data_IF_256453370881
#
_entry.id   IF_256453370881
#
_cell.length_a   1.000
_cell.length_b   1.000
_cell.length_c   1.000
_cell.angle_alpha   90.00
_cell.angle_beta   90.00
_cell.angle_gamma   90.00
#
_symmetry.space_group_name_H-M   'P 1'
#
loop_
_entity.id
_entity.type
_entity.pdbx_description
1 polymer ?
#
# COMPACT_ATOMS: atom_id res chain seq x y z
N UNK A 1 34.93 -6.13 -71.79
CA UNK A 1 33.94 -6.59 -70.59
C UNK A 1 33.82 -6.71 -69.26
N UNK A 2 32.61 -5.57 -68.92
CA UNK A 2 32.49 -5.13 -68.10
C UNK A 2 31.85 -5.97 -66.95
N UNK A 3 32.89 -6.97 -65.97
CA UNK A 3 32.18 -7.18 -64.99
C UNK A 3 31.18 -6.51 -63.77
N UNK A 4 29.98 -7.36 -63.94
CA UNK A 4 29.35 -7.04 -62.68
C UNK A 4 29.11 -7.70 -61.49
N UNK A 5 29.70 -6.97 -60.30
CA UNK A 5 30.22 -7.19 -58.70
C UNK A 5 28.43 -7.32 -58.16
N UNK A 6 28.04 -7.95 -58.24
CA UNK A 6 26.88 -8.11 -57.05
C UNK A 6 27.22 -8.01 -55.77
N UNK A 7 26.79 -7.08 -54.95
CA UNK A 7 27.41 -6.38 -53.51
C UNK A 7 26.11 -7.47 -52.90
N UNK A 8 26.53 -8.70 -52.09
CA UNK A 8 25.27 -9.30 -51.34
C UNK A 8 25.58 -8.46 -49.87
N UNK A 9 24.27 -7.96 -49.45
CA UNK A 9 24.25 -7.19 -48.22
C UNK A 9 24.16 -8.18 -47.30
N UNK A 10 24.95 -8.15 -45.93
CA UNK A 10 24.51 -9.35 -44.80
C UNK A 10 23.37 -8.65 -44.10
N UNK A 11 22.42 -9.79 -43.73
CA UNK A 11 21.07 -9.64 -42.84
C UNK A 11 21.73 -8.48 -41.47
N UNK A 12 20.97 -7.67 -41.14
CA UNK A 12 21.16 -6.59 -40.54
C UNK A 12 21.26 -7.42 -38.88
N UNK A 13 22.16 -7.22 -38.09
CA UNK A 13 22.30 -7.63 -36.85
C UNK A 13 20.92 -7.12 -36.13
N UNK A 14 20.20 -8.63 -35.59
CA UNK A 14 19.50 -8.52 -34.78
C UNK A 14 19.85 -8.28 -33.07
N UNK A 15 19.69 -6.69 -32.86
CA UNK A 15 20.16 -6.61 -32.04
C UNK A 15 19.34 -7.36 -30.56
N UNK A 16 19.93 -7.87 -29.70
CA UNK A 16 19.16 -8.56 -28.70
C UNK A 16 18.16 -7.84 -28.22
N UNK A 17 16.79 -8.31 -27.99
CA UNK A 17 15.86 -7.70 -27.53
C UNK A 17 16.11 -7.14 -25.81
N UNK A 18 16.57 -6.25 -25.82
CA UNK A 18 16.45 -5.77 -24.53
C UNK A 18 15.25 -5.27 -23.36
N UNK A 19 14.20 -6.08 -24.19
CA UNK A 19 12.92 -5.70 -23.80
C UNK A 19 12.58 -7.12 -22.65
N UNK A 20 13.40 -7.70 -22.44
CA UNK A 20 12.89 -9.08 -21.18
C UNK A 20 13.78 -8.54 -19.63
N UNK A 21 13.83 -7.37 -19.27
CA UNK A 21 14.14 -7.20 -18.01
C UNK A 21 12.44 -7.58 -17.52
N UNK A 22 12.27 -8.69 -16.79
CA UNK A 22 11.65 -9.34 -16.51
C UNK A 22 11.46 -8.74 -15.12
N UNK A 23 10.20 -7.63 -14.83
CA UNK A 23 9.78 -7.24 -13.94
C UNK A 23 9.86 -8.08 -12.82
N UNK A 24 10.33 -7.76 -11.68
CA UNK A 24 10.20 -8.56 -10.68
C UNK A 24 8.70 -8.33 -9.98
N UNK A 25 8.34 -9.56 -9.73
CA UNK A 25 7.05 -9.91 -9.82
C UNK A 25 5.85 -9.19 -8.83
N UNK A 26 5.22 -8.24 -8.84
CA UNK A 26 4.77 -7.81 -7.89
C UNK A 26 4.06 -8.50 -7.08
N UNK A 27 3.64 -9.72 -7.15
CA UNK A 27 2.56 -10.65 -7.17
C UNK A 27 2.14 -11.04 -5.54
N UNK A 28 3.45 -10.89 -4.73
CA UNK A 28 3.62 -11.01 -3.22
C UNK A 28 3.03 -9.89 -2.35
N UNK A 29 3.39 -8.98 -2.39
CA UNK A 29 3.00 -7.42 -2.12
C UNK A 29 1.61 -7.31 -2.23
N UNK A 30 0.93 -7.41 -3.07
CA UNK A 30 -0.64 -7.17 -3.26
C UNK A 30 -1.27 -8.58 -2.46
N UNK A 31 -0.91 -9.61 -2.26
CA UNK A 31 -1.29 -10.83 -1.22
C UNK A 31 -1.41 -10.17 -0.18
N UNK A 32 -0.34 -9.92 0.28
CA UNK A 32 0.22 -9.83 1.81
C UNK A 32 -0.58 -8.46 2.13
N UNK A 33 -0.74 -7.59 1.35
CA UNK A 33 -1.53 -6.27 1.67
C UNK A 33 -3.27 -6.77 2.50
N UNK A 34 -3.42 -7.59 1.59
CA UNK A 34 -5.19 -7.78 1.51
C UNK A 34 -5.42 -8.77 2.53
N UNK A 35 -3.76 -9.79 3.27
CA UNK A 35 -4.04 -10.62 4.20
C UNK A 35 -4.07 -9.52 5.36
N UNK A 36 -2.70 -8.66 5.54
CA UNK A 36 -3.02 -7.64 6.81
C UNK A 36 -4.37 -6.99 6.80
N UNK A 37 -5.00 -6.37 5.92
CA UNK A 37 -6.25 -5.80 5.99
C UNK A 37 -7.31 -7.15 6.07
N UNK A 38 -7.16 -7.82 5.54
CA UNK A 38 -8.08 -8.87 6.27
C UNK A 38 -8.08 -9.25 7.79
N UNK A 39 -6.73 -9.05 8.12
CA UNK A 39 -6.36 -9.34 9.62
C UNK A 39 -6.93 -8.19 10.59
N UNK A 40 -7.26 -7.10 10.10
CA UNK A 40 -7.23 -6.07 10.84
C UNK A 40 -8.78 -5.98 10.47
N UNK A 41 -9.70 -6.88 10.11
CA UNK A 41 -11.25 -6.46 10.18
C UNK A 41 -11.47 -5.84 8.81
N UNK A 42 -10.32 -5.10 7.86
CA UNK A 42 -10.49 -4.32 6.47
C UNK A 42 -10.65 -4.58 5.34
N UNK A 43 -11.61 -6.08 4.94
CA UNK A 43 -11.89 -6.73 4.01
C UNK A 43 -12.73 -6.43 3.05
N UNK A 44 -12.54 -6.29 1.56
CA UNK A 44 -13.38 -5.93 1.10
C UNK A 44 -14.30 -6.85 0.35
N UNK A 45 -14.38 -8.20 1.07
CA UNK A 45 -15.25 -8.60 1.16
C UNK A 45 -16.97 -9.00 2.15
N UNK A 46 -16.44 -8.22 3.04
CA UNK A 46 -17.49 -7.35 4.05
C UNK A 46 -18.47 -6.98 3.63
N UNK A 47 -18.58 -5.92 2.21
CA UNK A 47 -18.97 -5.04 1.79
C UNK A 47 -20.44 -5.75 0.92
N UNK A 48 -20.92 -6.57 1.02
CA UNK A 48 -21.87 -7.48 0.51
C UNK A 48 -23.28 -8.07 1.42
N UNK A 49 -22.46 -8.29 2.57
CA UNK A 49 -23.48 -8.87 4.17
C UNK A 49 -23.78 -8.29 5.27
N UNK A 50 -23.17 -6.80 5.48
CA UNK A 50 -23.80 -6.54 7.06
C UNK A 50 -24.08 -5.29 7.01
N UNK A 51 -25.18 -5.44 6.29
CA UNK A 51 -26.62 -4.42 6.75
C UNK A 51 -26.93 -4.59 8.31
N UNK A 52 -25.90 -3.82 8.91
CA UNK A 52 -26.42 -4.13 10.22
C UNK A 52 -25.52 -2.70 11.17
N UNK A 53 -24.52 -2.66 10.54
CA UNK A 53 -23.30 -1.58 11.64
C UNK A 53 -22.46 -0.82 10.66
N UNK A 54 -23.19 -0.20 10.52
CA UNK A 54 -22.74 1.55 9.60
C UNK A 54 -21.51 1.77 10.55
N UNK A 55 -20.40 1.17 10.98
CA UNK A 55 -19.45 2.12 11.37
C UNK A 55 -18.16 2.86 10.56
N UNK A 56 -18.10 4.32 10.15
CA UNK A 56 -17.27 4.25 9.40
C UNK A 56 -15.93 3.45 9.24
N UNK A 57 -15.20 3.65 8.32
CA UNK A 57 -14.00 2.63 8.08
C UNK A 57 -13.21 3.65 7.87
N UNK A 58 -13.04 4.96 7.84
CA UNK A 58 -12.10 5.74 7.91
C UNK A 58 -11.27 5.90 9.18
N UNK A 59 -12.14 5.78 10.36
CA UNK A 59 -11.58 6.37 11.86
C UNK A 59 -10.47 4.87 11.82
N UNK A 60 -10.61 3.75 11.49
CA UNK A 60 -9.73 2.63 11.57
C UNK A 60 -8.79 2.18 11.16
N UNK A 61 -8.85 2.85 9.72
CA UNK A 61 -7.73 3.53 8.34
C UNK A 61 -7.02 4.01 9.00
N UNK A 62 -7.27 5.23 9.89
CA UNK A 62 -6.43 6.28 10.20
C UNK A 62 -5.72 5.94 11.29
N UNK A 63 -6.53 5.23 12.52
CA UNK A 63 -6.24 4.15 13.16
C UNK A 63 -4.66 3.70 12.85
N UNK A 64 -5.25 2.35 11.84
CA UNK A 64 -4.02 1.34 11.12
C UNK A 64 -2.83 2.19 10.88
N UNK A 65 -2.80 3.20 10.24
CA UNK A 65 -1.92 4.37 9.62
C UNK A 65 -1.22 5.02 10.23
N UNK A 66 -1.97 5.30 11.83
CA UNK A 66 -1.10 5.86 12.45
C UNK A 66 -0.01 4.86 13.59
N UNK A 67 -0.31 4.06 14.12
CA UNK A 67 -0.01 2.82 14.62
C UNK A 67 1.34 2.23 13.91
N UNK A 68 0.65 2.09 12.74
CA UNK A 68 1.81 1.47 11.46
C UNK A 68 3.22 2.75 11.33
N UNK A 69 2.95 3.91 11.11
CA UNK A 69 3.49 4.95 11.53
C UNK A 69 4.34 5.25 12.17
N UNK A 70 4.02 5.29 13.74
CA UNK A 70 4.53 5.17 14.87
C UNK A 70 5.74 4.12 15.06
N UNK A 71 5.83 2.82 14.67
CA UNK A 71 6.40 1.57 14.44
C UNK A 71 7.90 2.04 13.72
N UNK A 72 7.23 2.07 12.00
CA UNK A 72 7.73 2.92 10.71
C UNK A 72 8.95 3.79 11.04
N UNK A 73 8.56 4.73 12.28
CA UNK A 73 9.59 6.31 12.59
C UNK A 73 10.17 5.60 13.46
N UNK A 74 10.06 4.81 14.42
CA UNK A 74 11.05 4.49 15.39
C UNK A 74 11.80 3.30 14.63
N UNK A 75 11.10 2.57 13.42
CA UNK A 75 12.64 2.13 13.01
C UNK A 75 13.61 2.51 11.58
N UNK A 76 13.08 3.40 11.09
CA UNK A 76 13.70 4.24 10.25
C UNK A 76 13.99 5.65 10.23
N UNK A 77 13.51 6.29 11.31
CA UNK A 77 13.33 7.93 11.71
C UNK A 77 12.22 8.64 10.81
N UNK A 78 11.85 9.79 10.96
CA UNK A 78 10.87 10.28 10.45
C UNK A 78 11.03 10.88 9.36
N UNK A 79 12.13 11.30 8.39
CA UNK A 79 12.71 11.52 6.98
C UNK A 79 12.71 10.49 6.33
N UNK A 80 12.86 9.41 6.90
CA UNK A 80 12.97 8.04 5.64
C UNK A 80 11.43 7.48 6.02
N UNK A 81 10.38 7.42 7.06
CA UNK A 81 9.00 7.24 7.05
C UNK A 81 8.50 7.82 5.94
N UNK A 82 8.59 9.52 6.32
CA UNK A 82 8.15 10.65 5.54
C UNK A 82 8.26 10.23 3.73
N UNK A 83 9.64 10.48 3.32
CA UNK A 83 9.77 9.75 1.90
C UNK A 83 8.66 8.32 1.00
N UNK A 84 9.30 6.85 2.14
CA UNK A 84 8.23 5.88 1.90
C UNK A 84 6.18 6.61 1.71
N UNK A 85 6.10 6.94 2.56
CA UNK A 85 4.79 7.53 2.59
C UNK A 85 4.46 8.57 1.31
N UNK A 86 4.98 9.57 0.49
CA UNK A 86 5.11 10.43 -0.26
C UNK A 86 5.39 9.50 -1.40
N UNK A 87 6.36 8.81 -1.59
CA UNK A 87 6.71 7.71 -2.72
C UNK A 87 5.33 6.48 -2.98
N UNK A 88 4.77 6.06 -1.88
CA UNK A 88 4.10 4.67 -2.10
C UNK A 88 2.78 6.00 -2.42
N UNK A 89 1.96 7.08 -1.93
CA UNK A 89 1.06 7.91 -2.16
C UNK A 89 1.17 8.00 -3.75
N UNK A 90 1.75 8.26 -4.22
CA UNK A 90 2.48 8.36 -5.61
C UNK A 90 2.00 7.37 -6.84
N UNK A 91 2.50 6.09 -6.14
CA UNK A 91 2.34 4.85 -6.93
C UNK A 91 0.70 4.35 -6.29
N UNK A 92 0.34 4.36 -5.26
CA UNK A 92 -1.13 4.07 -5.19
C UNK A 92 -2.20 4.86 -5.53
N UNK A 93 -1.90 6.21 -6.20
CA UNK A 93 -1.97 6.81 -7.11
C UNK A 93 -2.62 6.72 -8.55
N UNK A 94 -1.64 5.73 -8.99
CA UNK A 94 -1.76 5.33 -10.66
C UNK A 94 -2.49 4.48 -10.35
N UNK A 95 -2.75 3.58 -9.00
CA UNK A 95 -3.78 2.08 -9.83
C UNK A 95 -5.36 2.90 -8.98
N UNK A 96 -5.15 3.71 -8.40
CA UNK A 96 -6.68 4.05 -7.48
C UNK A 96 -6.36 5.55 -6.99
N UNK A 97 -7.06 6.41 -8.53
CA UNK A 97 -6.86 8.05 -8.57
C UNK A 97 -7.25 8.57 -7.72
N UNK A 98 -8.62 8.04 -6.69
CA UNK A 98 -9.51 8.55 -5.64
C UNK A 98 -8.16 8.75 -4.23
N UNK A 99 -6.96 8.25 -4.24
CA UNK A 99 -5.89 8.81 -3.30
C UNK A 99 -5.38 9.88 -3.83
N UNK A 100 -5.28 10.45 -4.85
CA UNK A 100 -4.91 11.93 -4.88
C UNK A 100 -5.05 12.84 -4.03
N UNK A 101 -6.37 12.61 -3.18
CA UNK A 101 -6.90 13.27 -2.04
C UNK A 101 -6.01 12.81 -0.79
N UNK A 102 -5.20 12.34 -0.76
CA UNK A 102 -4.16 11.90 0.33
C UNK A 102 -3.30 13.00 0.62
N UNK A 103 -2.93 13.51 1.90
CA UNK A 103 -2.09 14.37 2.11
C UNK A 103 -1.08 14.28 2.92
N UNK A 104 0.38 13.45 2.42
CA UNK A 104 1.35 13.42 3.61
C UNK A 104 1.68 14.73 3.64
N UNK A 105 1.87 14.29 5.77
CA UNK A 105 2.25 15.77 6.47
C UNK A 105 3.69 15.53 6.75
N UNK A 106 4.72 16.71 6.74
CA UNK A 106 6.23 16.57 6.49
C UNK A 106 6.50 16.37 8.42
N UNK A 107 7.60 16.05 8.58
CA UNK A 107 8.34 15.57 9.86
C UNK A 107 8.40 17.23 10.51
N UNK A 108 7.75 17.18 12.09
CA UNK A 108 8.53 16.00 12.97
C UNK A 108 7.05 15.49 12.89
N UNK A 109 5.98 15.32 12.39
CA UNK A 109 4.69 14.31 12.67
C UNK A 109 4.24 13.91 11.47
N UNK A 110 4.65 13.46 10.87
CA UNK A 110 4.63 12.60 9.76
C UNK A 110 3.54 11.71 10.30
N UNK A 111 2.53 12.17 9.32
CA UNK A 111 0.72 11.53 9.33
C UNK A 111 0.23 11.45 7.95
N UNK A 112 -0.71 10.63 7.53
CA UNK A 112 -1.35 10.65 6.23
C UNK A 112 -3.30 11.64 6.43
N UNK A 113 -3.25 12.43 6.00
CA UNK A 113 -4.79 12.76 6.32
C UNK A 113 -5.12 12.53 5.19
N UNK A 114 -6.66 12.59 5.22
CA UNK A 114 -7.83 12.88 4.01
C UNK A 114 -8.74 11.50 3.63
N UNK A 115 -8.46 10.38 4.50
CA UNK A 115 -9.09 9.39 4.57
C UNK A 115 -10.52 9.38 4.52
N UNK A 116 -10.96 10.22 5.47
CA UNK A 116 -12.23 10.22 5.62
C UNK A 116 -13.09 11.42 4.09
N UNK A 117 -12.32 12.28 3.54
CA UNK A 117 -13.27 12.46 2.54
C UNK A 117 -12.96 11.90 1.32
N UNK A 118 -12.31 11.35 1.34
CA UNK A 118 -12.01 9.70 -0.02
C UNK A 118 -13.33 9.05 0.44
N UNK A 119 -13.84 8.61 2.16
CA UNK A 119 -14.57 7.76 2.31
C UNK A 119 -15.86 8.53 1.91
N UNK A 120 -16.48 9.80 2.13
CA UNK A 120 -16.97 10.39 1.90
C UNK A 120 -17.62 10.83 0.11
N UNK A 121 -16.96 10.92 -0.28
CA UNK A 121 -16.53 11.75 -1.94
C UNK A 121 -17.00 9.89 -2.57
N UNK A 122 -16.31 9.46 -2.39
CA UNK A 122 -16.47 7.86 -3.25
C UNK A 122 -16.23 6.87 -2.38
N UNK A 123 -16.95 6.68 -1.38
CA UNK A 123 -17.42 5.41 -0.61
C UNK A 123 -16.09 4.42 -0.42
N UNK A 124 -16.81 4.19 0.47
CA UNK A 124 -15.73 2.48 1.47
C UNK A 124 -14.97 1.93 1.07
N UNK A 125 -15.71 1.73 -0.62
CA UNK A 125 -15.16 0.64 -1.51
C UNK A 125 -13.58 1.07 -2.14
N UNK A 126 -13.75 2.30 -2.42
CA UNK A 126 -12.40 3.14 -3.11
C UNK A 126 -11.57 3.52 -1.78
N UNK A 127 -11.98 3.27 -0.58
CA UNK A 127 -11.48 4.13 0.15
C UNK A 127 -10.40 2.88 0.32
N UNK A 128 -11.19 1.40 0.63
CA UNK A 128 -10.49 -0.03 0.75
C UNK A 128 -9.61 -0.05 0.17
N UNK A 129 -9.64 0.10 -1.55
CA UNK A 129 -9.23 -0.34 -2.86
C UNK A 129 -7.64 0.57 -2.68
N UNK A 130 -7.77 2.08 -2.26
CA UNK A 130 -6.99 2.95 -2.36
C UNK A 130 -5.90 2.16 -0.91
N UNK A 131 -6.25 1.93 0.16
CA UNK A 131 -5.66 1.86 1.32
C UNK A 131 -4.79 0.11 1.28
N UNK A 132 -5.17 -0.47 0.10
CA UNK A 132 -4.30 -1.49 -0.20
C UNK A 132 -3.69 -1.34 -1.23
N UNK A 133 -3.54 -0.48 -2.55
CA UNK A 133 -2.95 -0.03 -3.24
C UNK A 133 -1.76 0.82 -2.17
N UNK A 134 -1.97 1.25 -1.73
CA UNK A 134 -1.08 1.99 -0.19
C UNK A 134 0.07 1.34 0.07
N UNK A 135 -0.82 0.29 1.08
CA UNK A 135 -0.24 -1.01 2.05
C UNK A 135 0.96 -1.88 0.64
N UNK A 136 0.75 -2.22 -0.28
CA UNK A 136 1.05 -2.93 -1.07
C UNK A 136 2.33 -1.72 -1.83
N UNK A 137 2.21 -0.38 -2.03
CA UNK A 137 3.20 0.46 -2.56
C UNK A 137 4.13 0.50 -1.36
N UNK A 138 3.93 0.39 -0.23
CA UNK A 138 4.94 0.90 0.99
C UNK A 138 5.35 -0.63 1.66
N UNK A 139 4.99 -2.22 1.03
CA UNK A 139 6.13 -3.32 1.17
C UNK A 139 6.51 -3.22 -0.30
N UNK A 140 6.17 -2.78 -1.37
CA UNK A 140 6.84 -2.57 -2.22
C UNK A 140 8.66 -1.83 -2.15
N UNK A 141 8.57 -0.82 -1.64
CA UNK A 141 9.18 0.06 -1.07
C UNK A 141 9.95 -0.52 -0.28
N UNK A 142 9.70 -0.94 1.02
CA UNK A 142 10.12 -1.60 1.73
C UNK A 142 11.38 -2.73 1.13
N UNK A 143 10.52 -3.56 0.49
CA UNK A 143 11.25 -4.55 -0.17
C UNK A 143 12.39 -4.54 -0.96
N UNK A 144 12.34 -3.11 -1.72
CA UNK A 144 13.37 -3.13 -2.79
C UNK A 144 14.84 -2.79 -1.37
N UNK A 145 14.28 -2.30 -0.17
CA UNK A 145 15.37 -1.60 0.35
C UNK A 145 16.01 -2.56 1.58
N UNK A 146 15.38 -3.65 1.69
CA UNK A 146 15.60 -4.24 3.21
C UNK A 146 15.08 -5.48 2.41
N UNK A 147 14.81 -5.85 1.77
CA UNK A 147 14.40 -7.11 1.05
C UNK A 147 13.31 -7.33 1.42
N UNK A 148 12.10 -8.80 1.12
CA UNK A 148 10.78 -9.07 1.16
C UNK A 148 10.50 -9.59 2.26
N UNK A 149 10.95 -10.37 3.46
CA UNK A 149 11.07 -11.06 4.63
C UNK A 149 11.00 -10.16 5.37
N UNK A 150 11.85 -9.43 5.74
CA UNK A 150 11.88 -8.07 6.23
C UNK A 150 10.85 -7.14 6.48
N UNK A 151 10.63 -6.57 4.83
CA UNK A 151 9.54 -5.75 4.46
C UNK A 151 7.94 -5.97 4.93
N UNK A 152 7.78 -7.51 4.70
CA UNK A 152 6.66 -8.19 5.86
C UNK A 152 6.73 -8.13 7.52
N UNK A 153 7.58 -8.71 7.44
CA UNK A 153 8.31 -8.91 9.01
C UNK A 153 7.84 -7.32 9.86
N UNK A 154 8.09 -6.80 9.19
CA UNK A 154 8.36 -4.69 9.63
C UNK A 154 6.73 -4.45 9.85
N UNK A 155 6.27 -4.78 8.53
CA UNK A 155 4.75 -4.33 8.60
C UNK A 155 3.54 -5.12 9.26
N UNK A 156 3.69 -5.85 9.08
CA UNK A 156 3.22 -7.27 10.34
C UNK A 156 3.39 -6.93 11.81
N UNK A 157 4.78 -6.55 12.15
CA UNK A 157 4.55 -6.26 13.51
C UNK A 157 4.23 -4.98 13.41
N UNK A 158 4.83 -3.81 12.73
CA UNK A 158 3.79 -2.20 13.01
C UNK A 158 2.45 -2.56 13.37
N UNK A 159 1.42 -3.33 12.52
CA UNK A 159 0.15 -4.06 12.38
C UNK A 159 -0.12 -4.51 14.02
N UNK A 160 0.98 -5.55 14.52
CA UNK A 160 0.54 -6.11 15.54
C UNK A 160 -0.19 -5.60 17.08
N UNK A 161 -0.28 -4.43 17.23
CA UNK A 161 -1.02 -3.87 18.23
C UNK A 161 -2.79 -3.97 17.76
N UNK A 162 -2.99 -3.46 16.79
CA UNK A 162 -4.30 -3.94 16.19
C UNK A 162 -4.89 -5.32 16.26
N UNK A 163 -3.66 -6.51 15.86
CA UNK A 163 -3.73 -7.56 15.69
C UNK A 163 -4.14 -8.21 17.05
N UNK A 164 -2.92 -7.98 17.99
CA UNK A 164 -3.62 -8.28 18.97
C UNK A 164 -4.49 -7.81 19.99
N UNK A 165 -5.31 -6.43 19.66
CA UNK A 165 -6.34 -5.98 20.57
C UNK A 165 -7.79 -6.49 20.05
N UNK A 166 -7.34 -6.99 18.86
CA UNK A 166 -8.44 -8.14 18.43
C UNK A 166 -9.64 -7.59 18.63
N UNK A 167 -10.42 -6.14 17.84
CA UNK A 167 -11.50 -5.66 18.00
C UNK A 167 -11.88 -6.28 19.69
N UNK A 168 -11.12 -6.02 20.61
CA UNK A 168 -12.46 -5.81 21.93
C UNK A 168 -12.70 -4.99 21.83
N UNK A 169 -14.22 -4.63 21.39
CA UNK A 169 -15.34 -3.48 22.08
C UNK A 169 -15.87 -4.18 23.30
N UNK A 170 -14.36 -3.43 24.48
CA UNK A 170 -14.92 -3.18 25.82
C UNK A 170 -15.89 -1.79 25.21
N UNK A 171 -17.28 -2.37 25.15
CA UNK A 171 -18.17 -1.28 25.53
C UNK A 171 -18.14 -1.65 27.22
N UNK A 172 -17.49 -0.15 27.42
CA UNK A 172 -17.54 0.79 28.87
C UNK A 172 -18.71 0.74 29.28
N UNK A 173 -19.60 0.03 29.51
CA UNK A 173 -20.97 0.29 30.13
C UNK A 173 -20.38 0.41 31.29
N UNK A 174 -20.00 1.76 32.00
CA UNK A 174 -20.42 2.41 33.13
C UNK A 174 -21.64 2.07 33.63
N UNK A 175 -22.05 1.11 34.27
CA UNK A 175 -23.15 0.97 34.79
C UNK A 175 -22.92 1.04 36.33
N UNK A 176 -22.95 2.78 36.45
CA UNK A 176 -23.21 3.72 37.49
C UNK A 176 -24.68 2.82 38.81
N UNK A 177 -23.98 2.22 39.81
CA UNK A 177 -25.22 1.82 40.96
C UNK A 177 -24.74 2.01 41.94
#
# INVERSE_FOLDING_TARGET
>A
MRSVVTVRHPPSSVLPDEGALLQPTPLNADLVAQDLLASIGLSTASTTGAISNSQPIAPLVVNAWHVMGVALVQWCGPFAYYAVLARAVRLAQVAVPAVEQLRVLAPPAVTLEGFEDIEATHGDALLLAGVHALLAAVITILDRVIGEELAIRVVSDALRPLLADGFVTSTRTDTEL
#
